data_IF_050468345203
#
_entry.id   IF_050468345203
#
_cell.length_a   1.000
_cell.length_b   1.000
_cell.length_c   1.000
_cell.angle_alpha   90.00
_cell.angle_beta   90.00
_cell.angle_gamma   90.00
#
_symmetry.space_group_name_H-M   'P 1'
#
loop_
_entity.id
_entity.type
_entity.pdbx_description
1 polymer ?
#
# COMPACT_ATOMS: atom_id res chain seq x y z
N UNK A 1 32.46 8.88 17.93
CA UNK A 1 30.98 9.50 18.98
C UNK A 1 30.04 9.58 18.23
N UNK A 2 29.80 9.67 16.42
CA UNK A 2 28.88 9.77 15.90
C UNK A 2 27.86 8.67 15.54
N UNK A 3 27.89 7.06 15.84
CA UNK A 3 27.49 6.22 15.92
C UNK A 3 26.20 5.97 16.79
N UNK A 4 26.78 6.62 18.00
CA UNK A 4 25.86 5.91 19.11
C UNK A 4 25.06 7.22 19.36
N UNK A 5 24.72 8.07 18.47
CA UNK A 5 23.62 9.02 18.66
C UNK A 5 22.19 9.02 18.10
N UNK A 6 22.99 8.49 16.57
CA UNK A 6 21.97 7.86 15.63
C UNK A 6 21.01 6.69 16.56
N UNK A 7 21.84 5.28 17.30
CA UNK A 7 21.08 4.49 17.55
C UNK A 7 20.11 4.88 18.93
N UNK A 8 20.72 5.68 19.57
CA UNK A 8 19.52 6.35 20.74
C UNK A 8 18.16 6.87 19.83
N UNK A 9 18.02 7.96 18.83
CA UNK A 9 17.93 8.38 18.00
C UNK A 9 16.40 7.52 17.30
N UNK A 10 17.26 6.15 16.60
CA UNK A 10 16.43 5.16 16.36
C UNK A 10 15.74 4.65 17.05
N UNK A 11 16.01 4.02 18.42
CA UNK A 11 15.49 3.45 19.25
C UNK A 11 14.00 4.40 19.83
N UNK A 12 14.45 5.23 20.12
CA UNK A 12 13.50 6.17 20.51
C UNK A 12 12.23 6.58 19.70
N UNK A 13 12.43 6.90 18.09
CA UNK A 13 11.18 6.64 17.63
C UNK A 13 10.82 5.36 17.15
N UNK A 14 11.46 4.47 17.08
CA UNK A 14 10.88 3.44 17.48
C UNK A 14 9.63 2.56 18.46
N UNK A 15 9.90 2.67 19.52
CA UNK A 15 9.43 2.85 20.87
C UNK A 15 8.03 3.79 21.06
N UNK A 16 8.58 5.26 20.43
CA UNK A 16 7.01 6.24 20.71
C UNK A 16 6.49 5.90 19.44
N UNK A 17 6.70 5.76 18.24
CA UNK A 17 5.68 5.06 17.05
C UNK A 17 4.70 4.17 17.81
N UNK A 18 5.41 3.34 18.71
CA UNK A 18 4.84 1.63 18.62
C UNK A 18 3.96 2.10 19.71
N UNK A 19 4.18 3.58 20.89
CA UNK A 19 3.35 3.20 21.93
C UNK A 19 2.45 4.28 21.82
N UNK A 20 2.53 5.32 20.96
CA UNK A 20 1.67 6.31 20.17
C UNK A 20 0.79 5.40 19.71
N UNK A 21 0.67 4.36 18.90
CA UNK A 21 -0.40 3.55 18.44
C UNK A 21 -1.18 2.71 19.17
N UNK A 22 -0.24 2.26 19.98
CA UNK A 22 -0.49 1.09 21.40
C UNK A 22 -1.99 1.92 22.17
N UNK A 23 -1.40 3.03 22.25
CA UNK A 23 -2.48 4.37 22.93
C UNK A 23 -3.80 4.37 22.17
N UNK A 24 -3.68 4.69 20.78
CA UNK A 24 -4.59 5.59 19.82
C UNK A 24 -5.44 4.19 19.70
N UNK A 25 -5.65 3.22 19.20
CA UNK A 25 -5.90 2.16 18.79
C UNK A 25 -6.65 1.01 20.38
N UNK A 26 -5.70 0.94 20.76
CA UNK A 26 -6.10 -0.19 22.14
C UNK A 26 -5.68 -1.76 21.67
N UNK A 27 -4.51 -1.63 20.10
CA UNK A 27 -4.36 -2.73 19.62
C UNK A 27 -3.03 -3.62 19.93
N UNK A 28 -2.76 -4.81 19.62
CA UNK A 28 -1.30 -5.03 19.75
C UNK A 28 -0.38 -4.91 18.84
N UNK A 29 0.54 -4.34 19.39
CA UNK A 29 1.99 -3.43 18.16
C UNK A 29 2.51 -4.77 17.38
N UNK A 30 1.98 -6.46 18.00
CA UNK A 30 2.82 -7.50 17.16
C UNK A 30 2.19 -7.36 15.82
N UNK A 31 0.94 -7.02 15.45
CA UNK A 31 0.47 -7.09 14.31
C UNK A 31 1.13 -5.43 13.32
N UNK A 32 1.69 -4.87 13.83
CA UNK A 32 2.61 -3.45 13.21
C UNK A 32 3.53 -4.18 13.14
N UNK A 33 4.30 -4.34 13.58
CA UNK A 33 5.75 -5.28 13.64
C UNK A 33 5.81 -6.23 12.87
N UNK A 34 5.28 -7.52 12.20
CA UNK A 34 4.88 -7.93 11.04
C UNK A 34 4.49 -7.41 9.67
N UNK A 35 3.59 -6.02 9.94
CA UNK A 35 3.72 -5.42 8.96
C UNK A 35 5.05 -4.95 8.25
N UNK A 36 5.74 -4.32 9.26
CA UNK A 36 6.92 -4.08 8.82
C UNK A 36 8.18 -4.91 8.41
N UNK A 37 7.92 -6.13 9.35
CA UNK A 37 9.23 -7.38 8.75
C UNK A 37 7.95 -7.81 7.32
N UNK A 38 6.91 -7.82 6.49
CA UNK A 38 6.59 -8.49 5.56
C UNK A 38 6.61 -7.20 4.71
N UNK A 39 6.40 -6.24 4.84
CA UNK A 39 6.65 -5.11 3.72
C UNK A 39 8.06 -4.52 3.42
N UNK A 40 9.23 -4.82 4.39
CA UNK A 40 10.70 -5.05 4.34
C UNK A 40 11.18 -6.06 3.53
N UNK A 41 10.32 -7.03 4.01
CA UNK A 41 11.10 -7.93 3.31
C UNK A 41 10.34 -8.05 1.47
N UNK A 42 9.13 -7.94 0.97
CA UNK A 42 8.85 -7.28 -0.21
C UNK A 42 9.54 -5.96 -0.73
N UNK A 43 9.71 -5.12 -0.14
CA UNK A 43 10.22 -3.48 -0.65
C UNK A 43 11.48 -4.28 -1.51
N UNK A 44 12.78 -4.93 -0.25
CA UNK A 44 13.79 -5.95 -1.08
C UNK A 44 13.72 -6.46 -1.58
N UNK A 45 12.08 -7.25 -2.08
CA UNK A 45 12.29 -8.37 -3.39
C UNK A 45 12.34 -7.79 -4.63
N UNK A 46 11.07 -6.63 -4.62
CA UNK A 46 10.63 -5.58 -5.57
C UNK A 46 12.23 -4.83 -6.20
N UNK A 47 13.28 -4.47 -4.72
CA UNK A 47 13.88 -3.52 -4.84
C UNK A 47 14.90 -4.26 -6.04
N UNK A 48 15.50 -5.54 -5.89
CA UNK A 48 16.30 -6.69 -6.23
C UNK A 48 16.10 -6.33 -7.73
N UNK A 49 14.80 -6.60 -8.03
CA UNK A 49 14.09 -6.75 -9.79
C UNK A 49 14.43 -5.50 -10.50
N UNK A 50 14.26 -4.33 -9.33
CA UNK A 50 14.51 -2.89 -10.26
C UNK A 50 15.93 -2.94 -10.68
N UNK A 51 16.76 -3.31 -9.40
CA UNK A 51 18.43 -3.21 -9.58
C UNK A 51 18.81 -4.34 -10.95
N UNK A 52 18.28 -5.34 -10.76
CA UNK A 52 18.82 -6.18 -11.77
C UNK A 52 18.26 -6.00 -13.15
N UNK A 53 17.46 -5.14 -13.32
CA UNK A 53 16.26 -4.92 -14.66
C UNK A 53 15.68 -5.87 -15.04
N UNK A 54 15.25 -6.86 -14.31
CA UNK A 54 13.94 -7.94 -14.08
C UNK A 54 12.71 -7.44 -14.23
N UNK A 55 12.01 -7.13 -14.96
CA UNK A 55 10.84 -6.72 -14.71
C UNK A 55 10.03 -7.71 -14.17
N UNK A 56 10.16 -9.49 -14.62
CA UNK A 56 9.50 -10.22 -13.73
C UNK A 56 9.59 -10.39 -12.51
N UNK A 57 10.46 -9.80 -12.03
CA UNK A 57 10.61 -9.99 -10.40
C UNK A 57 10.04 -8.69 -9.92
N UNK A 58 10.06 -7.68 -10.49
CA UNK A 58 9.51 -6.25 -10.16
C UNK A 58 7.66 -6.79 -10.28
N UNK A 59 7.68 -7.35 -11.49
CA UNK A 59 6.27 -7.68 -11.14
C UNK A 59 5.45 -8.45 -10.35
N UNK A 60 6.67 -9.82 -10.30
CA UNK A 60 6.28 -10.55 -8.70
C UNK A 60 6.38 -9.76 -7.17
N UNK A 61 7.22 -9.02 -7.03
CA UNK A 61 7.56 -8.07 -5.92
C UNK A 61 5.97 -7.44 -5.56
N UNK A 62 5.56 -6.74 -6.40
CA UNK A 62 4.11 -6.18 -6.66
C UNK A 62 3.04 -7.65 -6.32
N UNK A 63 3.08 -8.65 -7.17
CA UNK A 63 2.21 -9.59 -6.67
C UNK A 63 2.05 -9.99 -5.82
N UNK A 64 3.11 -10.45 -4.98
CA UNK A 64 3.52 -10.85 -3.61
C UNK A 64 3.07 -9.64 -2.10
N UNK A 65 2.74 -8.67 -2.70
CA UNK A 65 1.70 -7.45 -1.61
C UNK A 65 0.43 -8.13 -1.81
N UNK A 66 -0.02 -8.38 -2.63
CA UNK A 66 -1.38 -8.46 -2.59
C UNK A 66 -1.21 -9.42 -4.14
N UNK A 67 -1.95 -10.96 -3.53
CA UNK A 67 -2.15 -11.97 -4.53
C UNK A 67 -2.80 -11.82 -6.12
N UNK A 68 -1.94 -10.92 -7.18
CA UNK A 68 -2.76 -10.79 -7.96
C UNK A 68 -2.33 -11.69 -9.12
N UNK A 69 -2.95 -12.65 -9.86
CA UNK A 69 -2.94 -13.42 -10.59
C UNK A 69 -3.32 -12.20 -11.79
N UNK A 70 -2.26 -11.74 -12.31
CA UNK A 70 -2.67 -10.56 -13.97
C UNK A 70 -3.79 -11.55 -15.05
N UNK A 71 -4.84 -11.68 -14.91
CA UNK A 71 -5.57 -12.52 -15.52
C UNK A 71 -6.68 -11.38 -16.62
N UNK A 72 -5.63 -10.97 -18.15
CA UNK A 72 -5.75 -10.65 -18.81
C UNK A 72 -7.15 -11.18 -19.47
N UNK A 73 -8.13 -10.75 -18.77
CA UNK A 73 -9.70 -11.77 -19.85
C UNK A 73 -10.65 -11.20 -20.60
N UNK A 74 -9.92 -11.56 -21.98
CA UNK A 74 -11.18 -12.16 -22.92
C UNK A 74 -12.00 -12.35 -22.30
N UNK A 75 -13.15 -11.58 -22.43
CA UNK A 75 -14.63 -11.27 -22.19
C UNK A 75 -15.23 -12.72 -22.34
N UNK A 76 -15.44 -13.50 -21.21
CA UNK A 76 -16.05 -14.77 -21.07
C UNK A 76 -16.42 -15.22 -19.77
N UNK A 77 -17.10 -14.94 -18.70
CA UNK A 77 -16.47 -14.91 -17.27
C UNK A 77 -15.64 -15.55 -16.88
N UNK A 78 -14.79 -14.98 -15.63
CA UNK A 78 -13.85 -15.76 -15.13
C UNK A 78 -13.90 -16.45 -13.63
N UNK A 79 -13.37 -17.22 -14.18
CA UNK A 79 -13.80 -18.44 -12.78
C UNK A 79 -12.32 -18.83 -12.04
N UNK A 80 -12.60 -18.03 -10.84
CA UNK A 80 -10.84 -17.83 -10.33
C UNK A 80 -10.66 -19.47 -9.85
N UNK A 81 -9.50 -20.07 -10.22
CA UNK A 81 -9.53 -21.62 -10.01
C UNK A 81 -8.34 -21.35 -9.28
N UNK A 82 -8.83 -21.04 -7.88
CA UNK A 82 -7.60 -22.09 -6.59
C UNK A 82 -8.32 -22.89 -5.97
N UNK A 83 -7.93 -23.83 -5.93
CA UNK A 83 -7.97 -25.09 -5.26
C UNK A 83 -9.31 -25.01 -4.49
N UNK A 84 -10.14 -26.32 -4.84
CA UNK A 84 -10.86 -27.39 -4.76
C UNK A 84 -12.42 -26.45 -3.92
N UNK A 85 -12.48 -25.51 -3.54
CA UNK A 85 -14.10 -25.30 -2.76
C UNK A 85 -14.50 -23.51 -2.90
N UNK A 86 -15.81 -24.10 -3.28
CA UNK A 86 -16.32 -22.39 -3.78
C UNK A 86 -15.90 -21.70 -4.88
N UNK A 87 -17.02 -21.90 -6.25
CA UNK A 87 -17.35 -20.84 -7.23
C UNK A 87 -17.47 -19.43 -6.64
N UNK A 88 -17.18 -18.58 -6.00
CA UNK A 88 -17.19 -16.97 -6.00
C UNK A 88 -17.49 -16.56 -7.67
N UNK A 89 -18.77 -16.33 -7.90
CA UNK A 89 -19.20 -15.20 -8.84
C UNK A 89 -18.37 -13.74 -8.44
N UNK A 90 -17.79 -13.14 -9.41
CA UNK A 90 -17.23 -12.11 -9.01
C UNK A 90 -18.41 -11.13 -9.37
N UNK A 91 -18.41 -9.96 -8.33
CA UNK A 91 -19.94 -9.02 -8.55
C UNK A 91 -18.87 -8.25 -9.25
N UNK A 92 -19.91 -7.44 -10.03
CA UNK A 92 -18.89 -6.30 -10.68
C UNK A 92 -19.48 -5.21 -9.96
N UNK A 93 -19.34 -3.91 -9.75
CA UNK A 93 -19.08 -3.19 -9.11
C UNK A 93 -18.65 -1.40 -10.33
N UNK A 94 -19.59 -0.34 -9.84
CA UNK A 94 -19.98 0.66 -10.59
C UNK A 94 -18.02 1.71 -10.01
N UNK A 95 -17.33 1.96 -10.79
CA UNK A 95 -15.78 2.76 -10.11
C UNK A 95 -16.25 3.93 -10.33
N UNK A 96 -15.97 5.09 -9.78
CA UNK A 96 -15.06 6.46 -10.49
C UNK A 96 -14.27 6.13 -11.77
N UNK A 97 -14.61 6.67 -13.07
CA UNK A 97 -13.72 6.57 -13.86
C UNK A 97 -13.75 5.16 -14.64
N UNK A 98 -14.52 4.43 -14.00
CA UNK A 98 -15.00 2.74 -15.08
C UNK A 98 -14.52 2.55 -16.31
N UNK A 99 -15.16 3.39 -16.88
CA UNK A 99 -14.97 3.90 -18.52
C UNK A 99 -13.84 4.41 -19.43
N UNK A 100 -12.70 4.57 -18.32
CA UNK A 100 -11.41 4.39 -18.68
C UNK A 100 -10.41 3.38 -18.75
N UNK A 101 -11.70 2.03 -18.62
CA UNK A 101 -10.48 0.93 -18.81
C UNK A 101 -9.49 0.55 -20.36
N UNK A 102 -8.47 0.37 -19.46
CA UNK A 102 -7.76 0.24 -20.95
C UNK A 102 -7.43 1.69 -21.41
N UNK A 103 -7.24 2.40 -20.52
CA UNK A 103 -7.15 4.20 -21.38
C UNK A 103 -6.20 4.70 -19.72
N UNK A 104 -5.78 5.57 -20.08
CA UNK A 104 -5.52 6.74 -19.29
C UNK A 104 -5.98 7.74 -18.87
N UNK A 105 -5.69 8.27 -17.94
CA UNK A 105 -6.67 9.59 -17.21
C UNK A 105 -6.36 10.62 -17.87
N UNK A 106 -7.53 11.48 -18.42
CA UNK A 106 -6.87 12.75 -19.69
C UNK A 106 -5.68 13.53 -19.43
N UNK A 107 -6.20 14.28 -17.96
CA UNK A 107 -4.98 15.05 -17.37
C UNK A 107 -4.14 14.68 -17.07
N UNK A 108 -3.64 13.77 -15.51
CA UNK A 108 -2.88 12.96 -15.01
C UNK A 108 -2.41 11.89 -16.02
N UNK A 109 -2.41 10.97 -16.69
CA UNK A 109 -2.06 10.49 -17.28
C UNK A 109 -1.63 8.61 -16.74
N UNK A 110 -2.63 8.68 -15.61
CA UNK A 110 -2.72 7.48 -14.92
C UNK A 110 -3.37 6.20 -15.92
N UNK A 111 -3.03 5.51 -15.39
CA UNK A 111 -3.55 4.11 -16.31
C UNK A 111 -5.42 3.59 -15.44
N UNK A 112 -6.21 3.65 -16.17
CA UNK A 112 -7.28 2.64 -15.47
C UNK A 112 -7.34 0.83 -16.02
N UNK A 113 -7.47 -0.02 -15.36
CA UNK A 113 -7.49 -1.46 -15.93
C UNK A 113 -8.53 -1.80 -14.72
N UNK A 114 -8.57 -3.01 -15.83
CA UNK A 114 -9.75 -3.55 -14.67
C UNK A 114 -9.76 -4.71 -13.56
N UNK A 115 -9.79 -4.97 -12.62
CA UNK A 115 -8.71 -5.80 -11.11
C UNK A 115 -10.18 -6.56 -10.74
N UNK A 116 -9.76 -7.83 -10.16
CA UNK A 116 -10.53 -9.21 -9.43
C UNK A 116 -9.77 -8.78 -8.13
N UNK A 117 -10.62 -8.40 -6.97
CA UNK A 117 -10.02 -8.16 -5.83
C UNK A 117 -11.36 -9.27 -4.82
N UNK A 118 -10.42 -9.92 -4.07
CA UNK A 118 -11.55 -10.79 -2.61
C UNK A 118 -11.19 -9.96 -1.71
N UNK A 119 -12.55 -9.72 -0.91
CA UNK A 119 -12.12 -8.55 0.12
C UNK A 119 -12.17 -9.49 1.23
N UNK A 120 -12.63 -8.97 2.23
CA UNK A 120 -12.25 -9.54 3.92
C UNK A 120 -13.48 -11.00 4.36
N UNK A 121 -14.53 -10.46 3.82
CA UNK A 121 -15.07 -11.15 4.23
C UNK A 121 -15.70 -12.39 3.10
N UNK A 122 -14.81 -12.63 2.23
CA UNK A 122 -14.74 -13.53 0.79
C UNK A 122 -15.43 -12.98 -0.21
N UNK A 123 -16.15 -12.01 -0.01
CA UNK A 123 -16.71 -11.36 -1.48
C UNK A 123 -15.81 -11.05 -2.60
N UNK A 124 -16.05 -11.70 -3.88
CA UNK A 124 -15.11 -11.39 -5.07
C UNK A 124 -15.37 -10.22 -5.64
N UNK A 125 -14.93 -9.21 -5.65
CA UNK A 125 -15.42 -7.52 -6.52
C UNK A 125 -14.82 -7.91 -7.70
N UNK A 126 -15.20 -6.90 -9.19
CA UNK A 126 -14.22 -6.83 -10.29
C UNK A 126 -15.08 -5.24 -10.65
N UNK A 127 -13.76 -4.46 -10.67
CA UNK A 127 -13.73 -3.36 -11.06
C UNK A 127 -12.54 -2.78 -11.74
N UNK A 128 -13.08 -1.72 -12.24
CA UNK A 128 -12.06 -0.65 -12.80
C UNK A 128 -11.27 0.42 -11.76
N UNK A 129 -9.45 0.42 -11.51
CA UNK A 129 -9.37 1.18 -10.94
C UNK A 129 -7.82 1.75 -11.18
N UNK A 130 -7.37 2.88 -10.81
CA UNK A 130 -5.85 3.59 -11.12
C UNK A 130 -4.71 2.99 -10.65
N UNK A 131 -4.11 3.06 -11.67
CA UNK A 131 -2.64 2.57 -11.76
C UNK A 131 -1.59 3.16 -11.54
N UNK A 132 -1.39 4.28 -10.09
CA UNK A 132 -0.62 4.94 -9.44
C UNK A 132 0.94 4.51 -9.43
N UNK A 133 1.66 5.53 -9.70
CA UNK A 133 3.19 5.11 -9.88
C UNK A 133 3.48 4.84 -8.11
N UNK A 134 3.48 4.14 -7.49
CA UNK A 134 3.64 3.88 -5.97
C UNK A 134 5.40 3.66 -5.67
N UNK A 135 5.50 5.21 -4.61
CA UNK A 135 7.29 4.64 -3.82
C UNK A 135 7.54 3.47 -3.12
N UNK A 136 6.64 3.78 -2.62
CA UNK A 136 6.64 2.24 -1.37
C UNK A 136 4.75 2.13 -1.14
N UNK A 137 4.86 0.80 -0.89
CA UNK A 137 3.61 0.23 -0.25
C UNK A 137 4.27 -0.28 0.97
N UNK A 138 2.77 -0.31 1.74
CA UNK A 138 2.69 -0.99 2.70
C UNK A 138 1.10 -1.82 3.16
N UNK A 139 1.62 -2.92 3.69
CA UNK A 139 0.16 -3.81 4.16
C UNK A 139 -0.11 -4.09 5.05
N UNK A 140 -1.15 -3.39 5.70
CA UNK A 140 -1.95 -3.46 6.99
C UNK A 140 -2.17 -4.51 7.83
N UNK A 141 -1.73 -4.83 8.75
CA UNK A 141 -2.33 -5.82 9.46
C UNK A 141 -4.37 -5.97 9.06
N UNK A 142 -4.86 -6.98 8.98
CA UNK A 142 -6.41 -7.37 9.12
C UNK A 142 -7.17 -6.05 10.37
N UNK A 143 -6.58 -6.54 11.49
CA UNK A 143 -6.80 -5.99 12.94
C UNK A 143 -6.98 -4.44 12.59
N UNK A 144 -6.30 -4.16 11.53
CA UNK A 144 -6.17 -2.34 11.21
C UNK A 144 -7.38 -1.58 10.40
N UNK A 145 -7.91 -2.85 9.33
CA UNK A 145 -8.59 -2.53 8.41
C UNK A 145 -9.50 -1.08 8.85
N UNK A 146 -10.52 -0.82 9.89
CA UNK A 146 -11.23 -0.34 10.37
C UNK A 146 -10.55 1.15 10.71
N UNK A 147 -9.35 1.05 11.04
CA UNK A 147 -8.76 2.00 12.13
C UNK A 147 -9.02 3.34 11.09
N UNK A 148 -8.91 4.32 11.80
CA UNK A 148 -8.68 5.84 11.00
C UNK A 148 -7.78 6.20 10.02
N UNK A 149 -8.05 6.98 8.79
CA UNK A 149 -6.49 7.33 8.04
C UNK A 149 -5.37 7.71 8.56
N UNK A 150 -5.36 8.66 9.84
CA UNK A 150 -4.20 8.76 10.88
C UNK A 150 -3.58 8.00 11.26
N UNK A 151 -4.51 6.82 11.55
CA UNK A 151 -3.10 5.31 12.35
C UNK A 151 -3.14 4.61 10.95
N UNK A 152 -3.66 4.32 9.77
CA UNK A 152 -2.94 3.67 8.65
C UNK A 152 -1.74 4.59 8.45
N UNK A 153 -1.79 5.92 8.43
CA UNK A 153 -0.92 6.55 7.74
C UNK A 153 0.59 6.82 8.32
N UNK A 154 -0.03 6.71 10.09
CA UNK A 154 0.75 6.71 10.95
C UNK A 154 1.33 5.02 10.94
N UNK A 155 0.89 4.28 10.82
CA UNK A 155 1.59 2.90 10.51
C UNK A 155 2.42 2.80 9.25
N UNK A 156 2.14 3.32 7.95
CA UNK A 156 2.35 3.52 6.95
C UNK A 156 4.22 4.54 7.16
N UNK A 157 3.74 5.33 7.34
CA UNK A 157 5.22 6.37 7.69
C UNK A 157 6.12 5.74 8.34
N UNK A 158 5.50 4.99 9.49
CA UNK A 158 6.76 4.41 10.57
C UNK A 158 6.75 3.02 9.62
N UNK A 159 6.43 2.30 8.66
CA UNK A 159 6.81 1.29 8.24
C UNK A 159 8.02 1.52 7.26
N UNK A 160 7.73 2.42 6.35
CA UNK A 160 8.42 3.21 5.22
C UNK A 160 10.10 3.49 6.25
N UNK A 161 9.92 4.38 7.67
CA UNK A 161 10.95 4.55 8.03
C UNK A 161 11.94 3.44 8.79
N UNK A 162 11.37 2.51 8.98
CA UNK A 162 12.04 1.43 9.73
C UNK A 162 12.63 0.58 8.41
N UNK A 163 11.61 0.69 7.26
CA UNK A 163 12.90 0.00 6.00
C UNK A 163 13.68 0.75 5.64
N UNK A 164 13.82 2.19 5.70
CA UNK A 164 15.00 2.77 5.57
C UNK A 164 15.85 2.86 6.64
N UNK A 165 16.00 2.42 7.92
CA UNK A 165 16.76 2.16 8.75
C UNK A 165 17.86 0.83 8.49
N UNK A 166 16.47 -0.20 8.09
CA UNK A 166 17.23 -1.55 7.63
C UNK A 166 17.88 -1.43 6.37
N UNK A 167 17.32 -0.36 5.29
CA UNK A 167 18.23 -0.32 4.20
C UNK A 167 18.49 0.87 3.94
N UNK A 168 19.62 1.78 4.50
CA UNK A 168 19.67 3.19 4.36
C UNK A 168 20.01 3.51 2.50
N UNK A 169 20.02 2.64 1.57
CA UNK A 169 19.82 3.42 0.33
C UNK A 169 18.55 3.96 -0.22
N UNK A 170 17.46 2.99 0.56
CA UNK A 170 16.05 3.08 0.46
C UNK A 170 16.27 4.68 -0.20
N UNK A 171 16.07 5.50 0.96
CA UNK A 171 15.76 7.12 0.60
C UNK A 171 16.22 7.49 -0.43
N UNK A 172 17.45 6.64 -0.81
CA UNK A 172 18.37 7.73 -2.18
C UNK A 172 17.26 7.40 -3.29
N UNK A 173 17.00 6.08 -3.04
CA UNK A 173 16.85 4.83 -4.30
C UNK A 173 15.01 5.98 -4.58
N UNK A 174 14.35 6.27 -3.22
CA UNK A 174 12.90 6.93 -3.41
C UNK A 174 12.99 8.05 -3.62
N UNK A 175 13.98 8.78 -3.17
CA UNK A 175 14.70 10.45 -3.62
C UNK A 175 14.26 11.19 -2.69
N UNK A 176 13.67 10.28 -1.38
CA UNK A 176 13.51 11.37 -0.43
C UNK A 176 14.94 12.09 0.43
N UNK A 177 14.30 12.95 1.05
CA UNK A 177 15.67 14.16 1.62
C UNK A 177 15.61 13.81 2.99
N UNK A 178 16.40 14.56 3.61
CA UNK A 178 16.54 14.12 4.95
C UNK A 178 15.37 14.51 6.09
N UNK A 179 14.72 15.89 5.39
CA UNK A 179 13.39 16.36 5.91
C UNK A 179 12.49 15.19 5.71
N UNK A 180 12.30 14.43 4.67
CA UNK A 180 11.22 13.36 4.53
C UNK A 180 11.77 12.62 5.28
N UNK A 181 12.20 11.62 5.89
CA UNK A 181 13.25 10.58 6.90
C UNK A 181 12.11 11.29 8.39
N UNK A 182 12.64 12.50 8.56
CA UNK A 182 12.54 12.90 9.52
C UNK A 182 10.99 13.26 10.09
N UNK A 183 10.10 13.69 8.75
CA UNK A 183 8.89 13.73 9.30
C UNK A 183 8.13 11.80 8.79
N UNK A 184 8.57 10.73 7.87
CA UNK A 184 8.04 9.59 8.47
C UNK A 184 8.44 9.58 9.65
N UNK A 185 9.92 9.59 10.62
CA UNK A 185 10.13 9.17 11.95
C UNK A 185 9.13 9.37 13.26
N UNK A 186 8.61 10.64 12.88
CA UNK A 186 7.95 11.16 13.64
C UNK A 186 6.07 11.14 13.24
N UNK A 187 5.83 10.23 12.15
CA UNK A 187 4.44 9.37 11.50
C UNK A 187 3.77 10.84 10.89
N UNK A 188 4.48 11.29 10.16
CA UNK A 188 3.82 12.35 9.28
C UNK A 188 3.94 12.39 7.99
N UNK A 189 3.51 12.14 7.03
CA UNK A 189 3.55 12.09 5.48
C UNK A 189 4.33 13.38 5.21
N UNK A 190 5.51 13.42 4.32
CA UNK A 190 5.75 14.23 3.49
C UNK A 190 5.35 14.93 2.87
N UNK A 191 5.26 16.55 2.68
CA UNK A 191 4.39 17.73 1.65
C UNK A 191 4.68 16.66 0.28
N UNK A 192 3.86 16.82 -0.75
CA UNK A 192 4.14 16.36 -1.90
C UNK A 192 3.63 14.40 -2.31
N UNK A 193 3.60 14.35 -0.87
CA UNK A 193 3.51 12.54 -0.93
C UNK A 193 2.02 12.92 -0.36
N UNK A 194 1.20 11.11 -0.68
CA UNK A 194 -0.09 10.81 0.12
C UNK A 194 0.17 9.35 -0.05
N UNK A 195 -0.79 9.10 1.02
CA UNK A 195 -1.12 7.16 1.07
C UNK A 195 -1.89 7.07 0.58
N UNK A 196 -2.23 6.77 -0.64
CA UNK A 196 -2.89 6.34 -1.32
C UNK A 196 -4.02 5.00 -0.88
N UNK A 197 -5.09 4.08 -0.52
CA UNK A 197 -5.56 2.87 0.32
C UNK A 197 -5.99 2.26 -1.50
N UNK A 198 -5.07 1.63 -1.50
CA UNK A 198 -4.90 0.62 -2.73
C UNK A 198 -6.64 -0.27 -2.99
N UNK A 199 -6.89 -0.85 -4.11
CA UNK A 199 -8.00 -1.64 -3.78
C UNK A 199 -7.88 -2.76 -3.22
N UNK A 200 -6.90 -3.75 -3.45
CA UNK A 200 -6.13 -5.04 -2.75
C UNK A 200 -5.88 -4.63 -0.76
N UNK A 201 -7.24 -5.48 0.02
CA UNK A 201 -7.11 -4.98 1.15
C UNK A 201 -5.89 -5.01 1.93
N UNK A 202 -5.78 -3.92 2.92
CA UNK A 202 -4.77 -2.98 3.63
C UNK A 202 -4.07 -3.00 2.78
N UNK A 203 -3.81 -2.90 1.83
CA UNK A 203 -2.84 -2.07 0.83
C UNK A 203 -2.78 -0.50 1.22
N UNK A 204 -2.00 -0.18 1.28
CA UNK A 204 -1.49 1.14 0.68
C UNK A 204 -0.04 1.79 0.27
N UNK A 205 -0.39 2.65 -0.64
CA UNK A 205 1.02 3.02 -1.51
C UNK A 205 0.99 4.71 -1.02
N UNK A 206 2.90 4.56 -1.24
CA UNK A 206 3.05 6.35 -1.05
C UNK A 206 2.91 6.92 -2.86
N UNK A 207 2.38 7.82 -2.95
CA UNK A 207 2.27 8.22 -4.18
C UNK A 207 2.04 9.61 -4.66
N UNK A 208 2.38 10.15 -5.61
CA UNK A 208 2.41 11.63 -5.52
C UNK A 208 1.01 12.31 -5.10
N UNK A 209 1.03 13.49 -4.29
CA UNK A 209 -0.22 14.02 -3.96
C UNK A 209 -1.02 14.85 -5.07
N UNK A 210 -0.53 15.76 -6.07
CA UNK A 210 -1.06 15.99 -6.84
C UNK A 210 -1.32 14.93 -7.99
N UNK A 211 -1.27 13.97 -8.62
CA UNK A 211 -1.15 13.24 -9.31
C UNK A 211 -2.60 12.40 -8.47
N UNK A 212 -2.87 12.04 -7.21
CA UNK A 212 -3.77 11.62 -6.55
C UNK A 212 -4.73 12.67 -6.20
N UNK A 213 -4.81 13.54 -6.21
CA UNK A 213 -5.79 14.68 -6.17
C UNK A 213 -6.66 14.88 -7.39
N UNK A 214 -5.76 15.12 -8.23
CA UNK A 214 -6.37 15.00 -9.77
C UNK A 214 -6.82 13.70 -11.04
N UNK A 215 -6.66 12.82 -9.73
CA UNK A 215 -7.51 11.95 -10.32
C UNK A 215 -8.16 10.91 -9.56
N UNK A 216 -9.45 11.62 -9.92
CA UNK A 216 -10.97 11.00 -9.31
C UNK A 216 -11.20 9.59 -9.27
N UNK A 217 -10.89 8.56 -8.63
CA UNK A 217 -11.47 7.47 -8.55
C UNK A 217 -11.96 6.56 -6.89
N UNK A 218 -12.51 5.35 -7.27
CA UNK A 218 -12.82 4.53 -5.77
C UNK A 218 -11.68 3.97 -5.17
N UNK A 219 -11.49 4.41 -3.88
CA UNK A 219 -10.28 3.90 -3.48
C UNK A 219 -10.93 2.96 -2.19
N UNK A 220 -9.83 2.08 -1.98
CA UNK A 220 -9.68 1.01 -1.39
C UNK A 220 -10.58 0.85 -0.18
N UNK A 221 -10.38 2.41 0.68
CA UNK A 221 -11.88 2.53 1.86
C UNK A 221 -13.34 2.22 1.52
N UNK A 222 -13.46 2.20 0.41
CA UNK A 222 -15.06 1.81 0.13
C UNK A 222 -14.89 0.55 -0.18
N UNK A 223 -14.19 -0.53 -0.14
CA UNK A 223 -13.87 -1.45 -0.50
C UNK A 223 -13.77 -2.65 1.06
N UNK A 224 -12.86 -2.51 1.40
CA UNK A 224 -12.48 -2.97 2.87
C UNK A 224 -11.81 -2.15 3.94
N UNK A 225 -12.22 -0.95 3.74
CA UNK A 225 -11.79 0.31 4.94
C UNK A 225 -12.72 0.68 5.97
N UNK A 226 -14.08 0.34 5.65
CA UNK A 226 -15.55 0.69 6.38
C UNK A 226 -15.42 2.38 5.59
N UNK A 227 -15.15 2.28 4.25
CA UNK A 227 -15.75 3.48 3.78
C UNK A 227 -15.49 4.94 4.34
N UNK A 228 -16.12 5.79 3.99
CA UNK A 228 -16.36 7.11 4.38
C UNK A 228 -16.55 7.34 5.79
N UNK A 229 -17.30 6.44 6.89
CA UNK A 229 -17.42 6.46 8.10
C UNK A 229 -15.75 6.75 9.41
N UNK A 230 -14.95 5.74 8.65
CA UNK A 230 -13.60 5.57 9.08
C UNK A 230 -12.77 7.06 8.83
N UNK A 231 -13.15 7.46 7.92
CA UNK A 231 -11.50 8.58 7.52
C UNK A 231 -11.47 9.76 8.47
#
# INVERSE_FOLDING_TARGET
>A
MFYSSCILIDVYYKEKGFNDLKESTGKTVKGVVNSVKYTVHNASTTYQGIVSGDKTQTIQGLKNIGKVAAVSTLAIGVVVLLDGADLAEAQEIDTINDHLNGTEHPETGVPFEDKTVELPDGEVKEGVFPIFESKFSVELPEDYYLESDDVHFSIANYTLYQAILDNPSLANDLHLSQSDIEMFANGETPDGYVWHHNEEPGVLQLVDEDIHNHTAHTGGRFLWGGGSENR
#
